data_IF_273040252483
#
_entry.id   IF_273040252483
#
_cell.length_a   1.000
_cell.length_b   1.000
_cell.length_c   1.000
_cell.angle_alpha   90.00
_cell.angle_beta   90.00
_cell.angle_gamma   90.00
#
_symmetry.space_group_name_H-M   'P 1'
#
loop_
_entity.id
_entity.type
_entity.pdbx_description
1 polymer ?
#
# COMPACT_ATOMS: atom_id res chain seq x y z
N UNK A 1 34.34 -9.34 20.95
CA UNK A 1 33.05 -9.36 20.90
C UNK A 1 32.82 -8.96 20.02
N UNK A 2 31.75 -9.48 18.51
CA UNK A 2 31.02 -8.43 17.34
C UNK A 2 30.64 -7.19 17.88
N UNK A 3 30.58 -6.14 16.83
CA UNK A 3 29.96 -4.87 17.08
C UNK A 3 28.50 -5.04 16.95
N UNK A 4 27.57 -4.88 17.61
CA UNK A 4 26.20 -4.26 17.67
C UNK A 4 25.94 -4.12 15.79
N UNK A 5 25.24 -4.21 14.82
CA UNK A 5 25.21 -3.87 13.46
C UNK A 5 24.43 -2.65 13.62
N UNK A 6 24.61 -1.48 12.72
CA UNK A 6 23.95 -0.14 12.64
C UNK A 6 23.51 -0.30 11.46
N UNK A 7 21.86 0.04 11.10
CA UNK A 7 21.24 -0.14 9.78
C UNK A 7 20.63 1.22 9.92
N UNK A 8 20.60 2.01 8.68
CA UNK A 8 19.64 2.74 8.51
C UNK A 8 18.88 2.43 7.51
N UNK A 9 17.15 2.75 7.79
CA UNK A 9 16.97 2.08 6.44
C UNK A 9 15.94 3.64 5.83
N UNK A 10 15.98 4.16 4.94
CA UNK A 10 15.48 5.57 4.01
C UNK A 10 14.15 4.63 3.89
N UNK A 11 13.20 5.34 4.60
CA UNK A 11 11.67 5.55 3.86
C UNK A 11 10.67 4.93 4.93
N UNK A 12 9.66 5.36 5.66
CA UNK A 12 8.96 5.21 6.67
C UNK A 12 7.39 4.18 6.45
N UNK A 13 7.39 3.96 4.96
CA UNK A 13 6.27 3.27 4.33
C UNK A 13 6.15 2.16 4.73
N UNK A 14 5.14 1.05 4.33
CA UNK A 14 4.95 -0.12 4.66
C UNK A 14 6.43 -0.95 4.89
N UNK A 15 7.12 -1.00 3.73
CA UNK A 15 8.42 -1.77 3.73
C UNK A 15 9.36 -1.08 4.19
N UNK A 16 9.34 -0.15 4.96
CA UNK A 16 10.65 0.25 5.54
C UNK A 16 10.35 -0.19 7.23
N UNK A 17 9.29 -0.28 7.43
CA UNK A 17 8.62 -0.47 8.86
C UNK A 17 8.63 -2.45 8.96
N UNK A 18 8.10 -3.06 8.16
CA UNK A 18 8.19 -4.65 8.39
C UNK A 18 10.31 -4.87 8.27
N UNK A 19 10.76 -4.18 7.38
CA UNK A 19 12.14 -4.51 7.35
C UNK A 19 12.74 -4.04 8.68
N UNK A 20 12.39 -2.82 9.39
CA UNK A 20 12.55 -2.61 10.88
C UNK A 20 11.92 -3.40 11.56
N UNK A 21 10.86 -4.27 11.57
CA UNK A 21 10.38 -5.35 12.48
C UNK A 21 11.35 -6.65 12.11
N UNK A 22 11.95 -6.91 11.27
CA UNK A 22 12.12 -8.08 10.82
C UNK A 22 13.43 -7.77 11.35
N UNK A 23 14.45 -7.16 11.12
CA UNK A 23 16.16 -6.73 11.87
C UNK A 23 15.89 -6.31 13.33
N UNK A 24 14.95 -5.98 13.74
CA UNK A 24 15.19 -5.48 15.48
C UNK A 24 15.37 -6.61 16.36
N UNK A 25 14.80 -8.00 15.29
CA UNK A 25 14.90 -9.48 16.33
C UNK A 25 16.49 -9.59 15.79
N UNK A 26 17.15 -9.33 15.55
CA UNK A 26 18.82 -9.55 15.14
C UNK A 26 19.39 -8.93 16.22
N UNK A 27 18.62 -7.67 17.37
CA UNK A 27 19.47 -7.08 18.39
C UNK A 27 20.26 -6.03 17.41
N UNK A 28 19.95 -5.26 16.25
CA UNK A 28 20.45 -4.34 15.54
C UNK A 28 19.76 -3.18 15.59
N UNK A 29 21.04 -2.09 15.86
CA UNK A 29 20.72 -0.28 16.26
C UNK A 29 19.90 0.29 14.96
N UNK A 30 18.40 0.19 15.03
CA UNK A 30 18.31 0.86 13.64
C UNK A 30 17.60 1.81 13.56
N UNK A 31 17.44 2.68 12.72
CA UNK A 31 17.25 4.23 12.37
C UNK A 31 16.48 4.46 11.13
N UNK A 32 15.18 4.62 11.30
CA UNK A 32 14.42 4.72 10.04
C UNK A 32 14.33 6.79 9.85
N UNK A 33 14.73 6.66 8.34
CA UNK A 33 14.39 8.12 8.14
C UNK A 33 13.07 8.36 6.92
N UNK A 34 12.22 9.14 7.43
CA UNK A 34 11.22 9.12 6.86
C UNK A 34 10.90 10.69 6.46
N UNK A 35 10.99 10.93 4.95
CA UNK A 35 11.14 12.31 4.66
C UNK A 35 9.38 13.46 4.84
N UNK A 36 8.25 12.50 5.34
CA UNK A 36 7.58 13.18 6.40
C UNK A 36 7.26 13.57 7.45
N UNK A 37 6.52 14.42 7.70
CA UNK A 37 6.34 14.80 9.27
C UNK A 37 5.66 13.97 10.11
N UNK A 38 5.05 13.24 9.43
CA UNK A 38 3.94 12.11 10.31
C UNK A 38 3.93 11.39 9.26
N UNK A 39 4.18 9.97 9.75
CA UNK A 39 3.42 8.58 9.45
C UNK A 39 1.93 8.36 8.78
N UNK A 40 1.85 8.80 8.01
CA UNK A 40 0.35 9.43 7.37
C UNK A 40 0.45 9.05 5.65
N UNK A 41 -0.73 8.20 5.88
CA UNK A 41 -1.05 7.70 4.42
C UNK A 41 -2.41 7.81 3.71
N UNK A 42 -2.38 8.23 2.74
CA UNK A 42 -3.76 8.69 2.02
C UNK A 42 -4.33 7.33 2.13
N UNK A 43 -5.74 7.00 2.40
CA UNK A 43 -6.13 6.33 3.06
C UNK A 43 -7.08 5.42 1.74
N UNK A 44 -6.05 4.56 0.74
CA UNK A 44 -5.96 3.63 0.30
C UNK A 44 -6.44 2.16 0.60
N UNK A 45 -7.37 1.39 0.63
CA UNK A 45 -7.50 -0.06 1.15
C UNK A 45 -5.99 -0.75 -0.07
N UNK A 46 -5.27 -1.70 0.79
CA UNK A 46 -4.52 -2.99 0.04
C UNK A 46 -5.05 -4.09 0.46
N UNK A 47 -5.04 -4.89 -0.41
CA UNK A 47 -5.09 -6.02 -0.25
C UNK A 47 -3.93 -6.97 -0.73
N UNK A 48 -4.39 -8.21 0.92
CA UNK A 48 -3.03 -9.35 1.42
C UNK A 48 -3.89 -10.46 0.79
N UNK A 49 -3.25 -11.12 0.42
CA UNK A 49 -2.84 -12.14 -0.27
C UNK A 49 -2.24 -13.38 0.74
N UNK A 50 -2.41 -14.41 1.24
CA UNK A 50 -1.72 -15.23 2.06
C UNK A 50 -0.50 -15.46 2.26
N UNK A 51 0.50 -14.87 1.91
CA UNK A 51 1.79 -15.20 2.00
C UNK A 51 2.07 -13.61 2.28
N UNK A 52 1.58 -12.24 2.44
CA UNK A 52 1.64 -11.48 2.62
C UNK A 52 1.47 -11.69 4.00
N UNK A 53 0.12 -11.85 4.53
CA UNK A 53 -0.19 -12.29 5.53
C UNK A 53 0.35 -13.17 6.19
N UNK A 54 0.86 -14.67 5.87
CA UNK A 54 2.18 -15.44 6.49
C UNK A 54 3.47 -14.41 7.04
N UNK A 55 3.85 -13.71 6.00
CA UNK A 55 5.11 -12.87 6.29
C UNK A 55 4.70 -12.15 7.57
N UNK A 56 3.64 -11.62 7.71
CA UNK A 56 2.91 -10.84 8.70
C UNK A 56 3.12 -11.75 10.29
N UNK A 57 2.99 -12.26 10.01
CA UNK A 57 3.00 -13.67 11.14
C UNK A 57 3.98 -13.65 11.65
N UNK A 58 5.56 -14.25 11.03
CA UNK A 58 6.52 -14.19 11.08
C UNK A 58 7.06 -12.64 11.59
N UNK A 59 6.40 -11.44 11.57
CA UNK A 59 6.65 -10.68 11.92
C UNK A 59 6.14 -10.24 13.09
N UNK A 60 5.35 -11.64 13.90
CA UNK A 60 4.59 -11.51 15.31
C UNK A 60 3.01 -9.97 15.33
N UNK A 61 2.64 -9.93 13.77
CA UNK A 61 1.46 -8.64 13.62
C UNK A 61 0.24 -9.16 13.31
N UNK A 62 0.17 -10.58 12.90
CA UNK A 62 -1.40 -11.04 11.87
C UNK A 62 -2.15 -10.64 12.57
N UNK A 63 -2.25 -10.84 13.77
CA UNK A 63 -3.77 -10.98 14.84
C UNK A 63 -4.25 -9.85 14.46
N UNK A 64 -3.05 -8.72 15.33
CA UNK A 64 -3.27 -7.26 15.24
C UNK A 64 -3.74 -6.77 13.82
N UNK A 65 -3.46 -6.81 12.69
CA UNK A 65 -3.72 -6.57 10.81
C UNK A 65 -4.99 -7.07 10.93
N UNK A 66 -5.22 -8.61 10.92
CA UNK A 66 -6.74 -9.59 11.18
C UNK A 66 -7.22 -8.67 11.88
N UNK A 67 -7.63 -7.91 12.72
CA UNK A 67 -8.54 -7.57 13.95
C UNK A 67 -8.81 -6.33 13.08
N UNK A 68 -8.26 -5.42 12.48
CA UNK A 68 -8.60 -4.37 11.73
C UNK A 68 -8.85 -4.25 9.81
N UNK A 69 -8.53 -5.78 9.19
CA UNK A 69 -8.99 -6.00 8.15
C UNK A 69 -10.54 -6.62 8.02
N UNK A 70 -10.50 -6.77 6.61
CA UNK A 70 -12.04 -7.08 6.21
C UNK A 70 -11.53 -8.07 5.74
N UNK A 71 -12.20 -9.75 5.83
CA UNK A 71 -12.28 -11.00 4.98
C UNK A 71 -13.46 -11.02 4.24
N UNK A 72 -13.48 -11.36 3.18
CA UNK A 72 -14.58 -11.84 2.03
C UNK A 72 -14.43 -12.97 1.51
N UNK A 73 -15.61 -13.88 1.99
CA UNK A 73 -16.08 -15.28 1.72
C UNK A 73 -15.40 -15.60 0.02
N UNK A 74 -16.28 -14.19 -0.65
CA UNK A 74 -15.82 -14.39 -2.53
C UNK A 74 -15.33 -12.55 -3.11
N UNK A 75 -14.78 -13.21 -4.03
CA UNK A 75 -14.09 -11.82 -4.80
C UNK A 75 -15.11 -12.47 -6.19
N UNK A 76 -15.93 -11.18 -6.69
CA UNK A 76 -16.48 -11.27 -7.72
C UNK A 76 -16.10 -10.91 -9.31
N UNK A 77 -15.96 -11.78 -9.90
CA UNK A 77 -15.57 -10.30 -11.42
C UNK A 77 -16.97 -10.28 -12.01
N UNK A 78 -17.34 -9.13 -12.71
CA UNK A 78 -18.81 -8.71 -13.26
C UNK A 78 -18.20 -8.21 -14.74
N UNK A 79 -18.78 -8.44 -15.68
CA UNK A 79 -19.19 -7.48 -16.37
C UNK A 79 -19.17 -5.97 -16.29
N UNK A 80 -18.99 -5.44 -16.74
CA UNK A 80 -19.18 -3.74 -16.81
C UNK A 80 -20.29 -3.50 -17.30
N UNK A 81 -20.80 -3.66 -18.40
CA UNK A 81 -22.21 -3.17 -18.88
C UNK A 81 -23.49 -3.38 -18.38
N UNK A 82 -23.37 -5.09 -18.40
CA UNK A 82 -24.41 -6.03 -17.95
C UNK A 82 -25.00 -6.04 -16.29
N UNK A 83 -23.61 -5.89 -15.86
CA UNK A 83 -23.64 -6.18 -14.31
C UNK A 83 -23.31 -7.57 -14.38
N UNK A 84 -23.82 -8.74 -15.05
CA UNK A 84 -23.57 -10.24 -15.23
C UNK A 84 -21.90 -10.85 -14.27
N UNK A 85 -22.33 -11.53 -13.30
CA UNK A 85 -21.19 -12.20 -12.97
C UNK A 85 -20.11 -13.19 -13.66
N UNK A 86 -19.36 -12.96 -13.91
CA UNK A 86 -17.99 -13.75 -15.36
C UNK A 86 -17.57 -14.64 -14.35
N UNK A 87 -16.76 -14.19 -13.03
CA UNK A 87 -16.70 -15.76 -12.30
C UNK A 87 -16.97 -15.17 -10.60
N UNK A 88 -16.81 -15.89 -10.16
CA UNK A 88 -17.02 -15.90 -8.64
C UNK A 88 -16.01 -17.15 -7.53
N UNK A 89 -14.84 -16.27 -6.86
CA UNK A 89 -13.99 -16.87 -6.55
C UNK A 89 -14.10 -17.12 -4.81
N UNK A 90 -14.48 -18.25 -4.41
CA UNK A 90 -14.15 -18.68 -3.08
C UNK A 90 -12.81 -18.07 -2.27
N UNK A 91 -12.80 -17.07 -2.20
CA UNK A 91 -11.73 -16.55 -1.08
C UNK A 91 -11.67 -17.37 0.50
N UNK A 92 -12.96 -17.39 0.96
CA UNK A 92 -13.08 -18.09 2.59
C UNK A 92 -12.08 -19.03 2.46
N UNK A 93 -12.24 -20.00 1.67
CA UNK A 93 -11.34 -21.19 1.14
C UNK A 93 -9.77 -20.90 1.53
N UNK A 94 -9.02 -19.54 1.75
CA UNK A 94 -7.86 -19.27 1.68
C UNK A 94 -7.02 -20.01 2.99
N UNK A 95 -7.62 -19.65 3.88
CA UNK A 95 -7.43 -20.52 5.17
C UNK A 95 -6.92 -21.62 5.62
N UNK A 96 -7.90 -22.59 4.87
CA UNK A 96 -7.53 -24.02 4.64
C UNK A 96 -6.59 -24.13 3.37
N UNK A 97 -6.19 -23.34 2.43
CA UNK A 97 -5.51 -24.15 1.48
C UNK A 97 -4.00 -23.41 1.54
N UNK A 98 -4.10 -22.47 1.92
CA UNK A 98 -2.32 -21.82 2.06
C UNK A 98 -2.34 -21.57 3.43
N UNK A 99 -2.54 -21.96 4.42
CA UNK A 99 -2.39 -21.56 5.65
C UNK A 99 -2.68 -20.19 6.28
N UNK A 100 -3.41 -19.22 5.15
CA UNK A 100 -3.89 -17.68 5.76
C UNK A 100 -5.19 -17.35 5.17
N UNK A 101 -5.39 -16.27 5.42
CA UNK A 101 -6.70 -15.27 4.50
C UNK A 101 -5.93 -14.75 3.77
N UNK A 102 -7.17 -13.99 2.79
CA UNK A 102 -6.83 -12.99 1.90
C UNK A 102 -7.42 -11.97 2.39
N UNK A 103 -7.15 -10.78 2.82
CA UNK A 103 -7.31 -9.94 4.00
C UNK A 103 -7.51 -8.34 3.48
N UNK A 104 -8.16 -7.47 3.27
CA UNK A 104 -7.96 -6.47 2.78
C UNK A 104 -8.42 -5.69 3.90
N UNK A 105 -7.10 -4.25 3.65
CA UNK A 105 -6.67 -3.54 5.13
C UNK A 105 -6.78 -1.81 4.37
N UNK A 106 -7.06 -1.16 5.16
CA UNK A 106 -7.13 0.08 5.00
C UNK A 106 -5.14 0.53 5.74
N UNK A 107 -4.73 0.66 4.46
CA UNK A 107 -2.98 1.29 4.51
C UNK A 107 -2.45 1.67 5.45
N UNK A 108 -3.63 2.91 5.98
CA UNK A 108 -2.81 3.75 7.31
C UNK A 108 -2.86 2.52 8.47
N UNK A 109 -4.14 1.67 8.42
CA UNK A 109 -4.13 1.00 9.93
C UNK A 109 -3.35 0.13 10.21
N UNK A 110 -2.83 -0.60 8.49
CA UNK A 110 -1.44 -1.75 8.53
C UNK A 110 -0.27 -0.72 8.41
N UNK A 111 -0.40 0.42 8.48
CA UNK A 111 1.05 1.62 9.02
C UNK A 111 1.07 1.27 10.54
N UNK A 112 -0.23 2.22 11.15
CA UNK A 112 -0.24 2.14 12.40
C UNK A 112 0.18 0.56 13.08
N UNK A 113 -0.27 -0.74 12.67
CA UNK A 113 -0.16 -1.97 13.46
C UNK A 113 1.34 -2.21 13.46
N UNK A 114 2.30 -1.74 12.41
CA UNK A 114 3.53 -2.09 12.06
C UNK A 114 4.39 -1.06 13.27
N UNK A 115 4.27 0.38 13.25
CA UNK A 115 4.78 1.05 13.23
C UNK A 115 4.84 1.41 15.19
N UNK A 116 3.83 0.53 15.77
CA UNK A 116 2.83 0.19 16.87
C UNK A 116 3.94 -0.90 17.32
N UNK A 117 4.05 -1.79 16.97
CA UNK A 117 4.90 -3.00 16.66
C UNK A 117 6.51 -2.84 17.42
N UNK A 118 7.54 -1.80 16.51
CA UNK A 118 8.66 -1.41 16.57
C UNK A 118 8.68 -0.64 18.20
N UNK A 119 9.64 -1.32 18.71
CA UNK A 119 10.45 -0.94 20.72
C UNK A 119 11.68 -0.29 20.36
N UNK A 120 12.68 -0.49 19.82
CA UNK A 120 13.99 -0.28 20.05
C UNK A 120 14.17 0.78 18.59
N UNK A 121 13.57 0.90 17.46
CA UNK A 121 13.77 1.39 16.66
C UNK A 121 13.87 3.47 16.35
N UNK A 122 14.50 3.70 15.84
CA UNK A 122 14.87 5.63 16.31
C UNK A 122 14.39 5.82 14.79
N UNK A 123 12.80 6.19 14.76
CA UNK A 123 12.23 6.94 13.58
C UNK A 123 12.33 8.68 13.57
N UNK A 124 12.61 8.81 12.51
CA UNK A 124 12.77 10.04 12.38
C UNK A 124 12.29 10.68 11.52
N UNK A 125 11.33 11.16 11.62
CA UNK A 125 10.13 12.12 11.04
C UNK A 125 10.78 13.46 10.58
N UNK A 126 9.99 13.61 9.27
CA UNK A 126 10.77 15.12 8.63
C UNK A 126 12.24 14.88 8.00
N UNK A 127 12.67 13.44 8.17
CA UNK A 127 14.64 13.57 7.79
C UNK A 127 14.13 13.14 6.41
N UNK A 128 14.19 13.97 5.27
CA UNK A 128 14.42 13.54 3.94
C UNK A 128 16.14 13.50 3.53
N UNK A 129 15.99 11.83 3.56
CA UNK A 129 17.37 11.35 2.58
C UNK A 129 17.38 11.81 1.15
N UNK A 130 18.90 12.57 1.03
CA UNK A 130 18.89 13.07 -0.74
C UNK A 130 20.24 12.48 -1.69
N UNK A 131 20.97 11.90 -0.86
CA UNK A 131 21.74 11.06 -1.38
C UNK A 131 22.24 9.99 -0.35
N UNK A 132 22.98 8.65 -0.71
CA UNK A 132 23.60 7.34 -0.19
C UNK A 132 24.89 7.34 -1.06
N UNK A 133 26.24 6.97 -0.28
CA UNK A 133 27.12 6.68 -0.39
C UNK A 133 27.53 5.59 0.26
N UNK A 134 28.14 4.57 -0.25
CA UNK A 134 28.79 3.58 0.02
C UNK A 134 30.13 3.57 0.01
N UNK A 135 31.20 2.83 1.00
CA UNK A 135 32.14 2.98 1.24
C UNK A 135 32.56 1.63 1.77
N UNK A 136 34.22 1.35 1.65
CA UNK A 136 34.39 0.18 1.85
C UNK A 136 34.40 -0.88 3.08
N UNK A 137 33.22 -0.17 4.41
CA UNK A 137 33.45 -0.64 5.16
C UNK A 137 31.57 0.62 5.84
N UNK A 138 30.88 0.31 5.19
CA UNK A 138 29.63 0.72 5.47
C UNK A 138 29.05 1.96 4.26
N UNK A 139 27.83 2.63 5.15
CA UNK A 139 27.66 3.76 4.17
C UNK A 139 27.00 5.05 5.08
N UNK A 140 26.64 5.96 3.61
CA UNK A 140 26.14 6.84 4.96
C UNK A 140 25.33 7.60 3.71
N UNK A 141 23.80 7.85 4.67
CA UNK A 141 22.42 8.39 4.34
C UNK A 141 22.84 10.02 4.74
N UNK A 142 22.75 10.95 3.25
CA UNK A 142 22.70 12.09 3.64
C UNK A 142 21.63 13.03 3.63
N UNK A 143 21.09 14.34 4.75
CA UNK A 143 20.00 14.46 4.78
C UNK A 143 19.28 15.38 4.10
N UNK A 144 18.50 16.06 3.70
CA UNK A 144 18.20 17.56 3.10
C UNK A 144 18.53 18.85 4.11
N UNK A 145 18.32 18.21 5.48
CA UNK A 145 18.89 19.34 6.47
C UNK A 145 20.36 19.27 6.53
N UNK A 146 21.21 18.95 5.95
CA UNK A 146 23.07 18.96 6.07
C UNK A 146 23.03 17.81 7.29
N UNK A 147 22.09 17.14 7.85
CA UNK A 147 22.50 16.20 8.53
C UNK A 147 23.06 14.61 7.54
N UNK A 148 24.00 13.83 8.88
CA UNK A 148 24.25 12.59 8.03
C UNK A 148 23.90 11.35 8.91
N UNK A 149 23.88 10.56 8.47
CA UNK A 149 23.40 9.19 8.98
C UNK A 149 24.42 8.11 8.53
N UNK A 150 25.59 7.66 9.81
CA UNK A 150 26.31 6.59 8.93
C UNK A 150 26.01 5.36 9.69
N UNK A 151 25.98 4.49 8.88
CA UNK A 151 25.07 3.05 9.15
C UNK A 151 26.41 1.82 8.58
N UNK A 152 26.32 0.79 8.71
CA UNK A 152 26.63 -0.53 8.65
C UNK A 152 26.22 -0.86 6.85
N UNK A 153 25.08 -0.97 7.14
CA UNK A 153 23.90 -1.23 5.81
C UNK A 153 22.56 -0.01 5.90
N UNK A 154 22.47 0.47 4.62
CA UNK A 154 21.81 1.15 4.04
C UNK A 154 20.50 0.16 3.56
N UNK A 155 19.25 0.23 3.65
CA UNK A 155 18.14 -0.34 3.13
C UNK A 155 17.26 0.78 2.72
N UNK A 156 17.30 0.86 1.01
CA UNK A 156 16.36 1.50 0.66
C UNK A 156 14.75 1.26 0.39
N UNK A 157 14.00 1.67 1.26
CA UNK A 157 12.64 1.63 1.44
C UNK A 157 11.87 2.59 0.90
N UNK A 158 12.58 3.34 -0.01
CA UNK A 158 11.80 5.27 -0.12
C UNK A 158 11.30 5.20 -1.27
N UNK A 159 10.23 4.13 -1.90
CA UNK A 159 9.34 4.00 -3.32
C UNK A 159 10.14 4.76 -4.11
N UNK A 160 8.66 4.89 -5.29
CA UNK A 160 9.01 5.02 -6.41
C UNK A 160 10.23 6.16 -7.00
N UNK A 161 10.68 7.02 -6.14
CA UNK A 161 10.88 8.08 -6.53
C UNK A 161 12.58 7.59 -5.64
N UNK A 162 12.71 6.26 -5.38
CA UNK A 162 14.21 5.90 -4.86
C UNK A 162 15.23 6.79 -5.19
N UNK A 163 16.09 7.75 -3.84
CA UNK A 163 17.44 8.13 -4.20
C UNK A 163 18.50 6.94 -3.70
N UNK A 164 18.36 6.19 -2.64
CA UNK A 164 18.94 4.82 -2.64
C UNK A 164 19.17 4.11 -4.44
N UNK A 165 17.96 3.75 -4.73
CA UNK A 165 18.19 3.48 -6.37
C UNK A 165 19.34 4.06 -7.30
N UNK A 166 18.95 5.65 -7.59
CA UNK A 166 19.61 6.06 -7.93
C UNK A 166 21.07 6.47 -7.87
N UNK A 167 21.33 5.98 -6.62
CA UNK A 167 22.64 6.17 -5.62
C UNK A 167 23.63 4.68 -6.05
N UNK A 168 22.74 3.75 -6.24
CA UNK A 168 23.53 2.48 -6.62
C UNK A 168 23.48 2.43 -7.98
N UNK A 169 22.60 3.03 -8.67
CA UNK A 169 22.29 2.27 -10.41
C UNK A 169 22.83 3.58 -11.30
N UNK A 170 22.77 4.71 -10.59
CA UNK A 170 22.69 6.42 -11.43
C UNK A 170 21.35 6.84 -11.73
N UNK A 171 21.12 7.58 -12.76
CA UNK A 171 20.22 8.07 -12.48
C UNK A 171 19.10 7.24 -13.28
N UNK A 172 17.85 7.19 -12.79
CA UNK A 172 16.54 6.23 -13.43
C UNK A 172 15.47 6.99 -13.37
N UNK A 173 14.02 6.88 -14.08
CA UNK A 173 12.63 6.74 -14.17
C UNK A 173 11.91 6.14 -14.40
N UNK A 174 10.94 5.74 -13.69
CA UNK A 174 9.88 5.24 -13.77
C UNK A 174 9.46 5.39 -15.05
N UNK A 175 8.44 4.22 -15.76
CA UNK A 175 8.19 4.16 -17.04
C UNK A 175 6.69 4.10 -16.78
N UNK A 176 6.23 5.06 -17.08
CA UNK A 176 4.85 5.22 -17.87
C UNK A 176 3.61 3.55 -17.86
N UNK A 177 3.19 3.39 -17.32
CA UNK A 177 2.35 2.13 -18.37
C UNK A 177 0.87 2.26 -19.20
N UNK A 178 1.28 3.73 -19.04
CA UNK A 178 -0.37 3.93 -20.23
C UNK A 178 -1.76 3.97 -19.65
N UNK A 179 -1.70 3.84 -17.66
CA UNK A 179 -2.56 3.88 -17.15
C UNK A 179 -2.82 4.37 -15.81
N UNK A 180 -3.79 4.99 -15.86
CA UNK A 180 -4.09 6.39 -14.60
C UNK A 180 -5.41 5.07 -13.88
N UNK A 181 -5.25 5.55 -12.46
CA UNK A 181 -6.14 5.29 -11.29
C UNK A 181 -6.43 6.27 -10.44
N UNK A 182 -7.82 6.38 -10.68
CA UNK A 182 -8.47 7.15 -9.28
C UNK A 182 -8.57 6.45 -8.24
N UNK A 183 -9.01 6.48 -7.15
CA UNK A 183 -8.83 5.82 -5.84
C UNK A 183 -9.91 7.10 -5.01
N UNK A 184 -10.28 5.91 -4.51
CA UNK A 184 -11.89 6.65 -3.45
C UNK A 184 -12.08 6.00 -2.15
N UNK A 185 -12.43 6.05 -1.48
CA UNK A 185 -13.80 5.71 -0.44
C UNK A 185 -14.69 6.22 -0.23
N UNK A 186 -16.00 5.43 0.35
CA UNK A 186 -17.27 5.61 0.40
C UNK A 186 -17.29 5.10 2.32
N UNK A 187 -18.21 5.42 2.98
CA UNK A 187 -18.73 5.05 3.56
C UNK A 187 -19.49 3.78 3.99
N UNK A 188 -19.46 2.58 4.53
CA UNK A 188 -20.07 1.62 3.66
C UNK A 188 -21.89 2.07 3.69
N UNK A 189 -22.83 2.85 4.75
CA UNK A 189 -23.59 3.66 4.78
C UNK A 189 -24.14 4.25 3.71
N UNK A 190 -23.35 4.46 2.83
CA UNK A 190 -23.14 5.44 1.80
C UNK A 190 -23.53 5.05 0.68
N UNK A 191 -23.42 3.16 0.67
CA UNK A 191 -23.42 2.72 -0.58
C UNK A 191 -24.86 2.17 -0.73
N UNK A 192 -25.38 2.13 -1.68
CA UNK A 192 -26.51 1.74 -1.86
C UNK A 192 -26.68 0.09 -1.73
N UNK A 193 -27.96 -0.31 -0.72
CA UNK A 193 -27.98 -2.19 0.02
C UNK A 193 -28.17 -2.79 -1.11
N UNK A 194 -28.36 -2.75 -2.38
CA UNK A 194 -28.50 -3.68 -3.49
C UNK A 194 -27.39 -4.00 -3.76
N UNK A 195 -26.41 -3.56 -3.48
CA UNK A 195 -24.94 -3.89 -3.77
C UNK A 195 -24.34 -4.14 -2.87
N UNK A 196 -23.50 -5.44 -3.17
CA UNK A 196 -23.22 -7.14 -2.16
C UNK A 196 -21.80 -6.29 -1.65
N UNK A 197 -21.92 -5.71 -1.27
CA UNK A 197 -20.13 -4.82 -0.83
C UNK A 197 -19.39 -5.45 -0.03
N UNK A 198 -19.99 -6.56 0.81
CA UNK A 198 -19.25 -7.60 1.53
C UNK A 198 -18.47 -8.33 0.96
N UNK A 199 -19.35 -9.10 -0.92
CA UNK A 199 -18.11 -9.49 -1.44
C UNK A 199 -17.51 -8.20 -2.66
N UNK A 200 -16.15 -7.95 -2.20
CA UNK A 200 -15.34 -7.03 -2.95
C UNK A 200 -15.40 -7.48 -4.34
N UNK A 201 -15.98 -6.74 -5.61
CA UNK A 201 -15.86 -6.80 -6.37
C UNK A 201 -14.59 -6.28 -7.65
N UNK A 202 -14.32 -6.75 -9.02
CA UNK A 202 -14.02 -6.14 -10.13
C UNK A 202 -15.03 -6.36 -11.29
N UNK A 203 -15.14 -5.06 -11.74
CA UNK A 203 -16.12 -4.76 -12.79
C UNK A 203 -15.15 -4.67 -14.10
N UNK A 204 -14.98 -5.49 -14.59
CA UNK A 204 -14.05 -5.48 -16.28
C UNK A 204 -14.76 -5.02 -17.61
N UNK A 205 -14.27 -3.69 -17.99
CA UNK A 205 -14.38 -3.65 -19.44
C UNK A 205 -13.45 -3.14 -19.98
N UNK A 206 -13.77 -2.58 -21.53
CA UNK A 206 -13.06 -1.96 -22.31
C UNK A 206 -12.33 -0.89 -21.57
N UNK A 207 -11.13 -0.71 -22.09
CA UNK A 207 -10.13 0.10 -21.59
C UNK A 207 -9.70 0.83 -20.12
N UNK A 208 -10.32 -0.33 -18.81
CA UNK A 208 -10.17 -0.44 -17.19
C UNK A 208 -11.02 -1.72 -16.72
N UNK A 209 -10.94 -1.18 -15.45
CA UNK A 209 -11.91 -1.70 -14.65
C UNK A 209 -11.89 -0.76 -13.10
N UNK A 210 -13.22 -1.57 -12.37
CA UNK A 210 -13.25 -0.63 -11.45
C UNK A 210 -13.08 -1.51 -10.24
N UNK A 211 -12.29 -1.69 -8.93
CA UNK A 211 -12.88 -2.93 -8.12
C UNK A 211 -12.90 -1.86 -6.92
N UNK A 212 -14.09 -2.78 -6.31
CA UNK A 212 -14.27 -2.03 -4.74
C UNK A 212 -14.48 -3.48 -3.74
N UNK A 213 -13.78 -3.27 -2.59
CA UNK A 213 -13.89 -4.09 -1.03
C UNK A 213 -13.91 -3.38 -0.26
N UNK A 214 -14.27 -4.45 0.68
CA UNK A 214 -14.11 -3.55 1.92
C UNK A 214 -12.95 -3.53 3.05
N UNK A 215 -12.99 -2.52 3.52
CA UNK A 215 -11.82 -2.17 4.67
C UNK A 215 -12.16 -1.54 6.41
N UNK A 216 -11.39 -1.86 6.58
CA UNK A 216 -11.93 -1.18 8.20
C UNK A 216 -12.73 -2.44 9.11
N UNK A 217 -12.72 -3.79 8.94
CA UNK A 217 -14.07 -4.16 8.82
C UNK A 217 -15.38 -4.20 8.18
N UNK A 218 -15.31 -3.55 7.38
CA UNK A 218 -16.26 -2.91 6.46
C UNK A 218 -17.46 -1.53 6.83
N UNK A 219 -16.79 -0.83 7.75
CA UNK A 219 -16.61 0.34 7.77
C UNK A 219 -16.38 1.04 6.32
N UNK A 220 -15.53 1.13 5.40
CA UNK A 220 -14.99 1.89 4.63
C UNK A 220 -15.50 0.76 3.06
N UNK A 221 -15.80 1.38 2.15
CA UNK A 221 -15.68 0.41 0.78
C UNK A 221 -14.42 1.40 0.09
N UNK A 222 -13.64 0.58 -0.37
CA UNK A 222 -11.87 1.12 -1.12
C UNK A 222 -12.95 0.70 -2.25
N UNK A 223 -12.46 2.13 -2.95
CA UNK A 223 -12.72 2.03 -4.85
C UNK A 223 -11.33 2.47 -5.54
N UNK A 224 -11.14 1.22 -6.42
CA UNK A 224 -10.28 1.97 -7.51
C UNK A 224 -10.81 1.94 -8.66
N UNK A 225 -10.83 2.78 -9.53
CA UNK A 225 -10.92 2.59 -11.01
C UNK A 225 -10.08 3.02 -11.36
N UNK A 226 -9.01 1.82 -12.43
CA UNK A 226 -8.45 1.64 -12.98
C UNK A 226 -8.73 2.06 -14.99
N UNK A 227 -7.96 2.90 -15.63
CA UNK A 227 -8.49 3.45 -16.88
C UNK A 227 -7.11 3.67 -17.76
N UNK A 228 -7.37 2.83 -19.27
CA UNK A 228 -6.01 3.57 -20.00
C UNK A 228 -6.16 4.81 -20.22
N UNK A 229 -4.93 4.94 -20.07
CA UNK A 229 -5.07 6.46 -20.98
C UNK A 229 -3.54 7.17 -21.16
N UNK A 230 -3.07 7.53 -22.18
CA UNK A 230 -2.05 8.14 -23.17
C UNK A 230 -1.65 9.54 -22.34
N UNK A 231 -2.74 10.61 -21.83
CA UNK A 231 -3.17 11.84 -21.67
C UNK A 231 -2.57 12.10 -20.37
N UNK A 232 -1.72 11.58 -19.81
CA UNK A 232 -1.37 12.11 -18.30
C UNK A 232 -0.37 11.57 -18.04
N UNK A 233 0.27 12.85 -17.51
CA UNK A 233 2.13 13.05 -17.40
C UNK A 233 2.29 13.41 -16.27
N UNK A 234 1.42 13.51 -14.68
CA UNK A 234 1.88 13.77 -13.49
C UNK A 234 2.04 13.05 -12.46
N UNK A 235 2.81 11.78 -12.05
CA UNK A 235 3.00 10.86 -11.10
C UNK A 235 2.44 11.76 -9.53
N UNK A 236 1.28 11.55 -9.03
CA UNK A 236 0.76 12.30 -8.04
C UNK A 236 -0.29 11.01 -7.21
N UNK A 237 0.28 10.65 -5.96
CA UNK A 237 -0.78 9.79 -5.64
C UNK A 237 -1.95 10.74 -4.30
N UNK A 238 -1.47 11.97 -4.39
CA UNK A 238 -2.35 12.91 -3.53
C UNK A 238 -3.00 13.48 -3.99
N UNK A 239 -2.81 14.12 -5.85
CA UNK A 239 -3.90 14.71 -6.38
C UNK A 239 -5.03 14.65 -6.08
N UNK A 240 -6.15 14.99 -5.73
CA UNK A 240 -7.50 15.17 -5.73
C UNK A 240 -7.61 15.10 -7.37
N UNK A 241 -9.16 14.99 -7.56
CA UNK A 241 -9.21 14.98 -8.62
C UNK A 241 -11.17 15.44 -8.57
N UNK A 242 -11.63 15.82 -9.68
CA UNK A 242 -13.24 15.72 -9.25
C UNK A 242 -13.88 14.80 -9.70
N UNK A 243 -14.72 14.20 -9.01
CA UNK A 243 -15.02 12.58 -9.17
C UNK A 243 -15.97 12.80 -10.48
N UNK A 244 -16.32 14.01 -11.29
CA UNK A 244 -16.78 13.98 -12.52
C UNK A 244 -16.05 13.26 -13.75
N UNK A 245 -14.66 13.98 -13.66
CA UNK A 245 -13.30 13.21 -14.71
C UNK A 245 -13.99 11.72 -14.25
N UNK A 246 -14.25 10.99 -13.38
CA UNK A 246 -14.59 9.77 -13.33
C UNK A 246 -15.65 9.12 -13.72
N UNK A 247 -16.59 9.84 -13.46
CA UNK A 247 -17.97 9.81 -13.94
C UNK A 247 -17.88 10.13 -15.63
N UNK A 248 -17.69 10.72 -16.36
CA UNK A 248 -17.23 10.85 -17.34
C UNK A 248 -16.85 9.92 -18.47
N UNK A 249 -15.56 9.07 -17.58
CA UNK A 249 -14.74 8.28 -18.22
C UNK A 249 -15.79 6.53 -17.87
N UNK A 250 -16.84 6.82 -17.06
CA UNK A 250 -17.48 5.67 -16.88
C UNK A 250 -19.02 5.80 -16.72
N UNK A 251 -19.25 6.48 -18.02
CA UNK A 251 -20.69 7.41 -17.92
C UNK A 251 -21.22 6.54 -18.56
N UNK A 252 -20.56 5.24 -19.23
CA UNK A 252 -22.00 4.37 -19.94
C UNK A 252 -21.41 2.67 -19.36
N UNK A 253 -21.27 2.84 -18.06
CA UNK A 253 -20.83 1.51 -17.29
C UNK A 253 -22.57 1.62 -16.72
N UNK A 254 -22.01 0.21 -15.64
CA UNK A 254 -23.54 0.01 -14.79
C UNK A 254 -23.87 0.91 -13.99
N UNK A 255 -25.11 1.42 -13.60
CA UNK A 255 -25.57 1.99 -12.86
C UNK A 255 -25.23 1.61 -11.14
N UNK A 256 -25.10 0.47 -10.58
CA UNK A 256 -24.65 0.54 -9.56
C UNK A 256 -23.58 0.97 -9.26
N UNK A 257 -22.74 0.33 -10.10
CA UNK A 257 -20.92 0.61 -10.10
C UNK A 257 -20.91 2.34 -9.71
N UNK A 258 -21.68 2.64 -10.72
CA UNK A 258 -21.55 4.77 -10.31
C UNK A 258 -22.03 4.92 -9.48
N UNK A 259 -23.27 4.61 -8.76
CA UNK A 259 -23.50 5.09 -7.45
C UNK A 259 -23.03 4.47 -6.46
N UNK A 260 -21.88 4.30 -6.68
CA UNK A 260 -20.19 3.75 -5.15
C UNK A 260 -19.90 5.22 -5.03
N UNK A 261 -19.97 5.94 -6.24
CA UNK A 261 -19.58 7.03 -6.21
C UNK A 261 -20.04 8.47 -5.96
N UNK A 262 -20.91 8.90 -4.47
CA UNK A 262 -21.37 10.28 -4.32
C UNK A 262 -21.13 11.31 -4.83
#
# INVERSE_FOLDING_TARGET
MTRTPRIAIVGGGVGGLAAALALERHRAEIVICEQSPALNEIGAGLNLSPNAVMALRVLGVEDAVIARGSESDFMVIRNWKSGRIISRMRRGAFRQQFGAPNLTVHRADLLDVLRRALKTVDLRLGARCIAVEAYDRGAVARLADGGEIEADIIVGADGIHSVVRESVFGPDAPRFTGCICWRGMATASAVPRDIAIAEGAMWMGPHGHVVHYPVRRGELINIVAHFDSDSWTEESWTRECDVSELMTSYAGWHPDLLSLYP
#
